data_IF_362683414867
#
_entry.id   IF_362683414867
#
_cell.length_a   1.000
_cell.length_b   1.000
_cell.length_c   1.000
_cell.angle_alpha   90.00
_cell.angle_beta   90.00
_cell.angle_gamma   90.00
#
_symmetry.space_group_name_H-M   'P 1'
#
loop_
_entity.id
_entity.type
_entity.pdbx_description
1 polymer ?
#
# COMPACT_ATOMS: atom_id res chain seq x y z
N UNK A 1 6.08 -27.86 -7.60
CA UNK A 1 7.09 -27.08 -7.35
C UNK A 1 8.54 -26.57 -8.39
N UNK A 2 8.42 -27.58 -9.09
CA UNK A 2 9.12 -26.86 -10.25
C UNK A 2 9.11 -25.73 -11.05
N UNK A 3 7.57 -25.53 -11.47
CA UNK A 3 7.42 -24.74 -12.19
C UNK A 3 7.10 -23.18 -11.47
N UNK A 4 6.79 -23.60 -10.27
CA UNK A 4 6.84 -22.10 -9.31
C UNK A 4 8.18 -21.67 -9.16
N UNK A 5 9.45 -22.03 -9.15
CA UNK A 5 10.85 -22.15 -9.01
C UNK A 5 11.21 -21.25 -10.07
N UNK A 6 10.90 -22.15 -11.73
CA UNK A 6 10.81 -21.72 -12.98
C UNK A 6 9.86 -20.04 -13.17
N UNK A 7 8.96 -19.98 -12.88
CA UNK A 7 8.00 -18.70 -13.10
C UNK A 7 9.23 -17.36 -12.24
N UNK A 8 9.53 -17.86 -10.97
CA UNK A 8 9.86 -17.19 -9.97
C UNK A 8 11.29 -16.31 -10.69
N UNK A 9 12.07 -17.30 -11.02
CA UNK A 9 13.17 -16.92 -11.83
C UNK A 9 13.28 -16.43 -12.60
N UNK A 10 12.16 -16.52 -13.67
CA UNK A 10 11.88 -16.03 -15.00
C UNK A 10 11.35 -14.75 -14.64
N UNK A 11 10.77 -14.48 -13.63
CA UNK A 11 10.20 -12.97 -13.63
C UNK A 11 11.27 -11.95 -12.80
N UNK A 12 11.83 -12.78 -12.04
CA UNK A 12 13.16 -11.91 -11.15
C UNK A 12 14.20 -11.83 -12.39
N UNK A 13 14.35 -11.92 -13.51
CA UNK A 13 15.42 -12.01 -14.48
C UNK A 13 14.60 -10.97 -15.48
N UNK A 14 13.17 -11.40 -15.12
CA UNK A 14 12.88 -10.15 -16.68
C UNK A 14 12.55 -8.83 -15.72
N UNK A 15 12.41 -8.75 -14.55
CA UNK A 15 12.13 -7.36 -13.87
C UNK A 15 14.17 -7.06 -13.88
N UNK A 16 15.07 -7.66 -13.87
CA UNK A 16 16.45 -7.23 -13.21
C UNK A 16 17.20 -7.04 -14.98
N UNK A 17 16.30 -7.64 -15.70
CA UNK A 17 16.95 -7.40 -17.00
C UNK A 17 17.13 -5.80 -17.39
N UNK A 18 17.76 -5.40 -17.63
CA UNK A 18 18.18 -3.41 -17.65
C UNK A 18 19.51 -3.25 -18.56
N UNK A 19 19.55 -1.95 -18.45
CA UNK A 19 20.63 -1.14 -19.23
C UNK A 19 21.88 -0.24 -18.44
N UNK A 20 22.17 0.24 -18.69
CA UNK A 20 23.41 0.88 -17.91
C UNK A 20 22.70 1.91 -16.77
N UNK A 21 22.30 2.27 -17.38
CA UNK A 21 21.11 3.53 -17.08
C UNK A 21 20.20 2.92 -15.95
N UNK A 22 19.48 1.71 -15.72
CA UNK A 22 18.63 1.17 -15.24
C UNK A 22 19.30 0.89 -14.04
N UNK A 23 20.59 0.12 -14.27
CA UNK A 23 21.28 -0.06 -13.05
C UNK A 23 22.11 0.78 -12.50
N UNK A 24 21.76 2.03 -12.54
CA UNK A 24 22.57 3.04 -12.13
C UNK A 24 21.57 4.18 -11.25
N UNK A 25 20.39 4.00 -11.92
CA UNK A 25 19.18 4.16 -11.23
C UNK A 25 18.63 3.33 -9.95
N UNK A 26 18.62 2.09 -10.04
CA UNK A 26 18.44 1.44 -9.30
C UNK A 26 19.67 1.30 -7.95
N UNK A 27 20.92 1.59 -8.70
CA UNK A 27 21.79 1.93 -7.41
C UNK A 27 21.94 2.58 -6.52
N UNK A 28 21.51 4.03 -7.50
CA UNK A 28 21.25 5.44 -6.17
C UNK A 28 20.12 5.49 -5.21
N UNK A 29 18.99 4.51 -5.97
CA UNK A 29 17.56 4.05 -4.85
C UNK A 29 18.17 3.09 -3.84
N UNK A 30 18.87 1.87 -3.81
CA UNK A 30 19.25 1.70 -3.29
C UNK A 30 20.36 2.71 -2.28
N UNK A 31 21.46 3.08 -2.84
CA UNK A 31 22.23 4.21 -1.43
C UNK A 31 21.08 4.97 -0.71
N UNK A 32 19.87 5.50 -1.54
CA UNK A 32 19.05 6.45 -1.12
C UNK A 32 18.39 5.35 0.48
N UNK A 33 17.87 4.24 -0.10
CA UNK A 33 17.34 3.42 0.84
C UNK A 33 18.27 2.93 2.28
N UNK A 34 19.50 2.90 1.85
CA UNK A 34 20.50 2.53 3.03
C UNK A 34 20.59 3.67 4.30
N UNK A 35 20.76 4.73 3.07
CA UNK A 35 20.43 6.06 4.06
C UNK A 35 19.11 6.06 4.98
N UNK A 36 18.36 6.23 4.31
CA UNK A 36 16.95 5.97 5.34
C UNK A 36 17.08 4.82 6.42
N UNK A 37 17.48 3.68 6.08
CA UNK A 37 17.92 2.76 7.22
C UNK A 37 18.41 3.18 8.47
N UNK A 38 19.65 3.78 7.62
CA UNK A 38 20.71 4.16 9.11
C UNK A 38 20.22 5.53 10.14
N UNK A 39 18.85 6.44 9.13
CA UNK A 39 18.44 7.32 9.88
C UNK A 39 17.47 6.45 10.59
N UNK A 40 16.75 5.89 10.09
CA UNK A 40 15.43 4.76 11.21
C UNK A 40 16.42 4.42 12.36
N UNK A 41 17.33 3.50 12.17
CA UNK A 41 18.37 3.29 12.70
C UNK A 41 18.95 4.54 14.74
N UNK A 42 18.60 5.16 13.75
CA UNK A 42 19.35 6.53 14.90
C UNK A 42 17.84 6.93 15.66
N UNK A 43 17.07 7.18 14.85
CA UNK A 43 15.35 7.14 15.16
C UNK A 43 15.11 6.15 16.03
N UNK A 44 15.56 5.06 16.40
CA UNK A 44 14.94 3.99 17.01
C UNK A 44 15.92 3.75 17.85
N UNK A 45 17.60 4.91 18.04
CA UNK A 45 18.11 4.40 19.50
C UNK A 45 17.77 5.77 20.56
N UNK A 46 17.70 6.66 19.87
CA UNK A 46 17.55 8.09 20.06
C UNK A 46 16.07 8.35 20.60
N UNK A 47 15.59 8.05 20.18
CA UNK A 47 13.81 8.05 19.85
C UNK A 47 13.72 9.53 18.93
N UNK A 48 12.32 9.63 18.59
CA UNK A 48 11.56 10.78 17.83
C UNK A 48 11.87 11.81 17.94
N UNK A 49 13.20 12.51 19.21
CA UNK A 49 13.33 13.89 19.23
C UNK A 49 14.70 13.97 17.94
N UNK A 50 15.10 13.24 17.70
CA UNK A 50 16.13 13.29 16.45
C UNK A 50 15.37 13.53 14.85
N UNK A 51 13.93 13.66 14.91
CA UNK A 51 12.96 14.02 13.34
C UNK A 51 12.89 15.57 13.93
N UNK A 52 12.79 16.14 14.72
CA UNK A 52 12.68 17.48 14.94
C UNK A 52 10.98 17.97 15.83
N UNK A 53 10.26 16.81 15.47
CA UNK A 53 9.19 16.99 15.86
C UNK A 53 8.77 17.60 17.28
N UNK A 54 7.85 18.57 17.17
CA UNK A 54 7.59 19.26 18.91
C UNK A 54 5.80 19.11 19.06
N UNK A 55 5.60 19.09 20.21
CA UNK A 55 3.90 19.25 20.47
C UNK A 55 3.41 20.06 19.59
N UNK A 56 3.62 21.02 19.30
CA UNK A 56 3.31 21.69 17.83
C UNK A 56 3.08 21.33 16.89
N UNK A 57 4.25 20.49 15.94
CA UNK A 57 4.68 20.20 15.31
C UNK A 57 5.14 18.59 14.98
N UNK A 58 3.97 17.89 14.84
CA UNK A 58 4.53 16.26 15.07
C UNK A 58 4.00 15.68 13.91
N UNK A 59 3.40 16.29 12.67
CA UNK A 59 3.23 15.28 11.85
C UNK A 59 4.12 16.01 10.69
N UNK A 60 5.09 15.21 10.57
CA UNK A 60 6.50 15.13 9.82
C UNK A 60 5.90 15.05 7.91
N UNK A 61 7.01 15.07 7.07
CA UNK A 61 6.53 15.06 5.67
C UNK A 61 6.36 13.09 5.37
N UNK A 62 6.91 12.55 6.08
CA UNK A 62 6.47 10.83 6.42
C UNK A 62 4.69 10.90 6.42
N UNK A 63 4.38 11.29 7.59
CA UNK A 63 2.86 10.97 7.86
C UNK A 63 1.93 11.69 6.60
N UNK A 64 2.61 12.94 5.87
CA UNK A 64 1.89 13.97 4.56
C UNK A 64 1.87 12.16 3.40
N UNK A 65 2.84 11.66 3.19
CA UNK A 65 3.27 10.88 2.39
C UNK A 65 2.54 9.49 2.51
N UNK A 66 1.91 9.48 3.59
CA UNK A 66 1.38 7.94 4.23
C UNK A 66 -0.18 8.00 3.83
N UNK A 67 -0.69 9.63 4.09
CA UNK A 67 -2.10 9.53 3.61
C UNK A 67 -2.17 9.92 1.90
N UNK A 68 -0.85 10.48 1.64
CA UNK A 68 -0.54 10.26 0.29
C UNK A 68 -1.28 9.23 -0.50
N UNK A 69 -0.29 8.14 0.45
CA UNK A 69 0.15 6.62 -0.53
C UNK A 69 -1.16 5.91 -0.74
N UNK A 70 -1.68 5.99 0.90
CA UNK A 70 -3.05 5.37 0.76
C UNK A 70 -4.15 6.16 -0.19
N UNK A 71 -3.91 7.25 -0.50
CA UNK A 71 -4.61 7.62 -1.57
C UNK A 71 -4.50 6.99 -2.75
N UNK A 72 -3.30 6.83 -3.23
CA UNK A 72 -2.85 6.19 -4.16
C UNK A 72 -2.93 4.49 -4.51
N UNK A 73 -2.51 3.64 -3.16
CA UNK A 73 -3.38 2.30 -2.83
C UNK A 73 -4.54 1.86 -3.71
N UNK A 74 -6.13 2.84 -2.47
CA UNK A 74 -7.07 2.64 -3.21
C UNK A 74 -7.65 3.42 -4.56
N UNK A 75 -6.75 4.44 -4.81
CA UNK A 75 -6.89 5.21 -6.47
C UNK A 75 -6.67 3.99 -7.43
N UNK A 76 -5.76 3.10 -7.25
CA UNK A 76 -5.91 1.78 -8.54
C UNK A 76 -6.81 1.18 -8.65
N UNK A 77 -8.43 0.99 -7.60
CA UNK A 77 -9.12 0.56 -7.76
C UNK A 77 -10.05 1.05 -9.04
N UNK A 78 -10.16 2.61 -9.44
CA UNK A 78 -10.06 3.38 -10.47
C UNK A 78 -9.74 2.66 -11.63
N UNK A 79 -9.13 1.97 -11.69
CA UNK A 79 -8.68 1.64 -12.80
C UNK A 79 -9.18 -0.08 -12.88
N UNK A 80 -9.13 -0.86 -11.84
CA UNK A 80 -9.22 -2.42 -11.71
C UNK A 80 -10.65 -2.78 -12.12
N UNK A 81 -11.67 -1.30 -11.33
CA UNK A 81 -12.88 -1.79 -11.51
C UNK A 81 -13.71 -1.77 -12.91
N UNK A 82 -13.31 -0.77 -13.60
CA UNK A 82 -14.09 -1.24 -14.83
C UNK A 82 -13.23 -2.20 -15.60
N UNK A 83 -12.20 -2.40 -15.60
CA UNK A 83 -11.71 -3.38 -16.28
C UNK A 83 -12.51 -4.50 -16.05
N UNK A 84 -12.75 -5.43 -14.45
CA UNK A 84 -13.64 -6.33 -14.34
C UNK A 84 -14.86 -6.32 -14.10
N UNK A 85 -15.26 -5.28 -13.66
CA UNK A 85 -16.51 -5.32 -13.32
C UNK A 85 -17.74 -4.52 -15.31
N UNK A 86 -17.10 -4.38 -15.40
CA UNK A 86 -17.66 -3.37 -16.95
C UNK A 86 -16.79 -4.05 -17.77
N UNK A 87 -15.73 -5.32 -18.13
CA UNK A 87 -14.71 -5.94 -18.86
C UNK A 87 -14.49 -5.34 -19.73
N UNK A 88 -13.77 -4.16 -19.51
CA UNK A 88 -13.20 -3.06 -20.58
C UNK A 88 -12.00 -3.82 -20.93
N UNK A 89 -11.92 -3.99 -22.19
CA UNK A 89 -10.72 -4.64 -22.92
C UNK A 89 -9.63 -3.51 -22.66
N UNK A 90 -9.75 -2.49 -23.10
CA UNK A 90 -8.53 -1.41 -22.91
C UNK A 90 -7.85 -1.37 -21.79
N UNK A 91 -8.98 -1.41 -20.31
CA UNK A 91 -8.59 -1.14 -18.90
C UNK A 91 -8.01 -2.68 -18.66
N UNK A 92 -8.54 -3.58 -19.09
CA UNK A 92 -7.79 -4.47 -18.34
C UNK A 92 -6.14 -4.66 -18.99
N UNK A 93 -5.47 -4.48 -20.17
CA UNK A 93 -4.46 -4.08 -20.37
C UNK A 93 -3.79 -3.30 -18.86
N UNK A 94 -3.87 -2.46 -18.48
CA UNK A 94 -3.55 -1.35 -17.38
C UNK A 94 -3.49 -2.03 -16.39
N UNK A 95 -5.06 -2.65 -15.69
CA UNK A 95 -5.01 -3.32 -14.63
C UNK A 95 -4.23 -3.92 -13.55
N UNK A 96 -3.27 -4.57 -14.23
CA UNK A 96 -2.04 -5.40 -13.49
C UNK A 96 -1.17 -4.28 -13.00
N UNK A 97 -1.00 -3.17 -14.13
CA UNK A 97 -0.22 -2.09 -13.35
C UNK A 97 -0.46 -1.13 -12.19
N UNK A 98 -2.18 -1.16 -12.35
CA UNK A 98 -2.69 -0.94 -10.94
C UNK A 98 -2.98 -1.68 -9.98
N UNK A 99 -3.11 -3.10 -9.88
CA UNK A 99 -2.41 -4.01 -8.85
C UNK A 99 -1.45 -3.60 -8.26
N UNK A 100 -0.23 -3.71 -9.14
CA UNK A 100 1.28 -3.37 -8.96
C UNK A 100 1.62 -2.33 -8.00
N UNK A 101 1.08 -1.37 -8.41
CA UNK A 101 0.85 0.34 -7.94
C UNK A 101 0.23 0.38 -6.79
N UNK A 102 -0.93 -0.69 -6.07
CA UNK A 102 -1.59 -0.66 -5.01
C UNK A 102 -0.89 -2.01 -3.88
N UNK A 103 -0.06 -2.72 -4.99
CA UNK A 103 1.20 -3.20 -3.79
C UNK A 103 2.12 -2.58 -3.56
N UNK A 104 2.33 -1.81 -4.03
CA UNK A 104 3.99 -1.27 -3.77
C UNK A 104 3.50 -0.04 -2.86
N UNK A 105 2.40 0.76 -2.87
CA UNK A 105 1.70 1.67 -2.31
C UNK A 105 1.43 1.48 -1.05
N UNK A 106 0.65 0.25 -0.40
CA UNK A 106 0.39 -0.60 0.84
C UNK A 106 1.65 -0.46 1.41
N UNK A 107 3.27 -1.49 0.50
CA UNK A 107 3.95 -1.20 1.62
C UNK A 107 4.51 -0.71 1.83
N UNK A 108 4.86 0.76 1.21
CA UNK A 108 5.35 2.24 1.23
C UNK A 108 4.23 2.66 2.59
N UNK A 109 2.99 2.53 2.59
CA UNK A 109 2.29 2.97 3.47
C UNK A 109 2.72 2.21 4.91
N UNK A 110 2.90 1.24 5.07
CA UNK A 110 3.13 0.13 6.17
C UNK A 110 5.09 0.56 6.86
N UNK A 111 5.56 0.74 5.52
CA UNK A 111 6.87 1.28 6.24
C UNK A 111 6.91 2.77 6.80
N UNK A 112 6.14 3.67 6.47
CA UNK A 112 5.39 5.19 7.33
C UNK A 112 4.97 4.75 8.30
N UNK A 113 4.04 4.05 8.43
CA UNK A 113 3.49 3.83 10.01
C UNK A 113 4.69 3.34 10.37
N UNK A 114 5.55 2.33 10.14
CA UNK A 114 6.44 1.74 11.09
C UNK A 114 7.02 2.75 11.69
N UNK A 115 7.69 3.65 10.46
CA UNK A 115 8.54 4.61 10.66
C UNK A 115 7.74 5.77 11.80
N UNK A 116 6.45 5.79 11.82
CA UNK A 116 5.96 7.06 12.14
C UNK A 116 5.48 6.69 14.25
N UNK A 117 5.94 5.19 14.23
CA UNK A 117 5.73 4.55 15.50
C UNK A 117 7.28 4.62 16.66
N UNK A 118 6.54 5.41 17.73
CA UNK A 118 7.76 5.43 18.39
C UNK A 118 8.40 4.88 19.40
N UNK A 119 7.91 3.06 19.30
CA UNK A 119 8.11 1.80 19.59
C UNK A 119 7.89 0.60 18.57
N UNK A 120 8.16 0.70 17.54
CA UNK A 120 7.69 -0.46 16.58
C UNK A 120 8.61 -1.77 17.01
N UNK A 121 9.30 -2.10 17.88
CA UNK A 121 9.78 -3.22 18.14
C UNK A 121 8.33 -4.07 19.14
N UNK A 122 7.61 -2.88 19.40
CA UNK A 122 6.24 -3.39 20.45
C UNK A 122 5.08 -3.92 19.08
N UNK A 123 5.28 -3.66 18.07
CA UNK A 123 4.03 -4.05 16.71
C UNK A 123 3.62 -5.07 16.63
N UNK A 124 4.43 -6.05 17.20
CA UNK A 124 4.24 -8.38 17.62
C UNK A 124 2.91 -8.21 18.43
N UNK A 125 2.88 -6.77 19.67
CA UNK A 125 2.01 -6.77 20.57
C UNK A 125 0.42 -6.54 19.90
N UNK A 126 0.36 -6.38 18.89
CA UNK A 126 -0.96 -6.46 17.86
C UNK A 126 -1.69 -8.00 17.21
N UNK A 127 -0.71 -8.91 16.97
CA UNK A 127 -0.88 -9.82 16.38
C UNK A 127 -1.01 -10.90 17.19
N UNK A 128 -2.52 -11.81 17.41
CA UNK A 128 -2.70 -12.56 18.17
C UNK A 128 -1.74 -13.75 17.34
N UNK A 129 -1.43 -14.95 18.76
CA UNK A 129 -2.10 -15.36 20.35
C UNK A 129 -0.84 -14.44 20.63
N UNK A 130 0.21 -13.94 20.28
CA UNK A 130 1.05 -12.70 21.08
C UNK A 130 0.93 -11.71 21.63
N UNK A 131 -0.16 -11.14 21.53
CA UNK A 131 -1.25 -9.78 21.93
C UNK A 131 -2.04 -9.40 22.36
N UNK A 132 -2.76 -8.74 22.63
CA UNK A 132 -3.78 -8.09 22.80
C UNK A 132 -4.49 -7.95 21.66
N UNK A 133 -5.56 -8.33 20.62
CA UNK A 133 -5.84 -7.14 19.82
C UNK A 133 -7.40 -6.72 19.97
N UNK A 134 -7.17 -5.38 20.20
CA UNK A 134 -7.95 -4.49 20.94
C UNK A 134 -9.33 -3.98 19.58
N UNK A 135 -10.28 -4.28 19.74
CA UNK A 135 -11.39 -4.21 18.75
C UNK A 135 -11.62 -2.93 19.06
N UNK A 136 -11.19 -1.65 20.34
CA UNK A 136 -11.04 -0.44 20.77
C UNK A 136 -10.38 0.51 19.75
N UNK A 137 -9.07 0.13 19.22
CA UNK A 137 -8.39 0.48 18.77
C UNK A 137 -7.71 0.82 17.28
N UNK A 138 -8.15 2.16 16.91
CA UNK A 138 -8.48 2.60 15.33
C UNK A 138 -6.88 1.85 14.52
N UNK A 139 -5.47 1.89 15.14
CA UNK A 139 -4.82 1.42 14.61
C UNK A 139 -4.92 0.26 14.37
N UNK A 140 -4.75 -0.64 15.19
CA UNK A 140 -5.86 -2.15 14.98
C UNK A 140 -6.21 -2.32 13.66
N UNK A 141 -7.63 -1.56 13.84
CA UNK A 141 -8.42 -2.01 12.86
C UNK A 141 -7.32 -1.52 11.03
N UNK A 142 -6.60 -0.43 11.13
CA UNK A 142 -5.94 0.02 10.27
C UNK A 142 -4.47 -0.71 9.54
N UNK A 143 -4.19 -1.53 10.86
CA UNK A 143 -3.26 -2.71 10.25
C UNK A 143 -3.70 -3.42 9.46
N UNK A 144 -5.42 -3.83 10.31
CA UNK A 144 -6.01 -4.84 9.95
C UNK A 144 -6.52 -5.13 8.33
N UNK A 145 -6.92 -3.44 7.92
CA UNK A 145 -7.60 -3.14 7.09
C UNK A 145 -6.33 -3.09 5.73
N UNK A 146 -5.01 -2.60 6.18
CA UNK A 146 -3.78 -2.46 5.50
C UNK A 146 -3.49 -3.77 4.82
N UNK A 147 -3.08 -5.01 5.74
CA UNK A 147 -2.99 -6.18 5.78
C UNK A 147 -3.80 -7.06 4.92
N UNK A 148 -5.13 -6.94 4.87
CA UNK A 148 -5.96 -7.66 4.14
C UNK A 148 -5.95 -7.14 2.85
N UNK A 149 -5.93 -5.67 2.67
CA UNK A 149 -5.71 -5.37 1.20
C UNK A 149 -4.53 -5.81 0.12
N UNK A 150 -3.39 -5.52 1.01
CA UNK A 150 -2.23 -6.22 0.80
C UNK A 150 -2.46 -7.60 0.24
N UNK A 151 -2.53 -8.41 1.01
CA UNK A 151 -2.79 -9.91 0.70
C UNK A 151 -4.06 -9.98 -0.52
N UNK A 152 -4.95 -9.58 -0.43
CA UNK A 152 -5.64 -9.05 -1.52
C UNK A 152 -5.12 -9.42 -2.60
N UNK A 153 -4.76 -7.99 -2.58
CA UNK A 153 -4.04 -7.50 -3.84
C UNK A 153 -2.67 -8.39 -4.69
N UNK A 154 -1.85 -8.72 -3.67
CA UNK A 154 -1.16 -9.75 -4.15
C UNK A 154 -1.75 -11.32 -4.65
N UNK A 155 -2.64 -11.64 -4.01
CA UNK A 155 -3.20 -13.24 -4.36
C UNK A 155 -4.03 -12.44 -5.90
N UNK A 156 -4.32 -11.41 -6.49
CA UNK A 156 -5.14 -11.43 -7.11
C UNK A 156 -3.43 -11.16 -8.72
N UNK A 157 -2.67 -10.15 -8.15
CA UNK A 157 -1.55 -9.95 -8.85
C UNK A 157 -0.99 -11.44 -9.53
N UNK A 158 -0.38 -12.13 -8.07
CA UNK A 158 0.17 -13.42 -8.19
C UNK A 158 -0.65 -14.29 -9.32
N UNK A 159 -1.70 -14.39 -9.13
CA UNK A 159 -2.90 -15.15 -9.64
C UNK A 159 -2.95 -14.56 -10.95
N UNK A 160 -3.05 -13.79 -11.75
CA UNK A 160 -3.87 -13.23 -12.92
C UNK A 160 -1.73 -13.34 -13.66
N UNK A 161 -0.87 -13.46 -12.71
CA UNK A 161 0.65 -13.11 -13.85
C UNK A 161 1.00 -14.73 -13.31
N UNK A 162 -0.01 -15.60 -13.20
CA UNK A 162 0.66 -17.16 -13.02
C UNK A 162 -0.37 -18.02 -13.81
N UNK A 163 -1.65 -17.38 -13.98
CA UNK A 163 -2.40 -17.59 -15.55
C UNK A 163 -1.53 -17.02 -17.08
N UNK A 164 -1.16 -16.44 -17.03
CA UNK A 164 -0.89 -15.54 -17.86
C UNK A 164 0.65 -16.14 -18.45
N UNK A 165 0.63 -16.43 -17.72
CA UNK A 165 2.74 -17.58 -17.70
C UNK A 165 2.32 -18.90 -18.00
N UNK A 166 1.20 -19.69 -17.29
CA UNK A 166 1.10 -20.69 -17.72
C UNK A 166 0.06 -21.21 -18.96
N UNK A 167 -0.33 -19.56 -19.37
CA UNK A 167 -1.30 -20.24 -20.52
C UNK A 167 -2.70 -20.51 -20.24
N UNK A 168 -3.00 -20.99 -18.78
CA UNK A 168 -4.23 -21.09 -18.78
C UNK A 168 -5.25 -19.78 -18.60
N UNK A 169 -6.72 -20.00 -18.53
CA UNK A 169 -7.49 -19.24 -18.86
C UNK A 169 -7.82 -18.86 -17.37
N UNK A 170 -7.99 -17.23 -17.14
CA UNK A 170 -8.58 -17.01 -15.84
C UNK A 170 -9.91 -17.59 -15.08
N UNK A 171 -9.95 -18.02 -13.95
CA UNK A 171 -11.28 -18.92 -13.24
C UNK A 171 -12.14 -17.83 -12.87
N UNK A 172 -12.81 -17.13 -13.79
CA UNK A 172 -13.42 -16.18 -13.03
C UNK A 172 -14.40 -16.45 -11.86
N UNK A 173 -15.16 -17.60 -11.81
CA UNK A 173 -15.71 -18.13 -10.78
C UNK A 173 -15.34 -17.74 -9.65
N UNK A 174 -14.10 -18.09 -9.38
CA UNK A 174 -13.64 -17.83 -8.11
C UNK A 174 -12.32 -16.13 -7.77
N UNK A 175 -12.17 -15.95 -9.10
CA UNK A 175 -11.27 -14.58 -9.22
C UNK A 175 -12.48 -13.64 -8.78
N UNK A 176 -13.53 -13.67 -9.80
CA UNK A 176 -14.42 -12.34 -9.48
C UNK A 176 -14.52 -11.86 -8.19
N UNK A 177 -15.34 -12.81 -7.52
CA UNK A 177 -15.61 -12.21 -6.30
C UNK A 177 -14.81 -11.66 -5.41
N UNK A 178 -13.02 -12.31 -5.30
CA UNK A 178 -12.16 -11.58 -4.65
C UNK A 178 -11.77 -10.40 -4.99
N UNK A 179 -11.62 -10.02 -6.34
CA UNK A 179 -11.80 -9.02 -7.15
C UNK A 179 -12.46 -8.01 -6.43
N UNK A 180 -14.18 -8.21 -6.41
CA UNK A 180 -14.58 -7.73 -5.76
C UNK A 180 -14.79 -7.41 -4.24
N UNK A 181 -14.53 -8.35 -3.59
CA UNK A 181 -14.10 -8.48 -2.15
C UNK A 181 -12.95 -7.30 -2.08
N UNK A 182 -11.97 -6.90 -3.04
CA UNK A 182 -10.75 -6.45 -2.73
C UNK A 182 -11.05 -4.61 -2.85
N UNK A 183 -12.33 -4.88 -3.95
CA UNK A 183 -12.83 -3.10 -4.11
C UNK A 183 -13.11 -2.27 -2.81
N UNK A 184 -14.29 -3.04 -2.21
CA UNK A 184 -14.87 -2.43 -1.05
C UNK A 184 -14.01 -2.69 0.39
N UNK A 185 -12.90 -3.55 0.12
CA UNK A 185 -11.76 -3.19 1.13
C UNK A 185 -10.75 -2.57 0.80
N UNK A 186 -10.60 -1.80 -0.12
CA UNK A 186 -10.25 -0.42 -0.86
C UNK A 186 -10.94 0.57 -0.03
N UNK A 187 -12.32 0.39 -0.18
CA UNK A 187 -12.77 1.38 0.02
C UNK A 187 -12.36 1.60 2.09
N UNK A 188 -12.71 0.45 2.20
CA UNK A 188 -12.09 0.07 3.97
C UNK A 188 -10.94 1.01 4.25
N UNK A 189 -10.10 0.39 3.91
CA UNK A 189 -8.64 1.39 4.21
C UNK A 189 -9.09 2.71 4.22
N UNK A 190 -9.46 3.74 3.57
CA UNK A 190 -9.92 4.87 3.44
C UNK A 190 -10.23 5.49 4.66
N UNK A 191 -11.57 4.69 4.74
CA UNK A 191 -12.56 5.06 5.93
C UNK A 191 -12.02 4.86 6.93
N UNK A 192 -11.13 3.88 7.22
CA UNK A 192 -10.53 3.32 8.52
C UNK A 192 -9.26 4.59 9.00
N UNK A 193 -8.36 4.48 7.92
CA UNK A 193 -6.88 5.42 7.95
C UNK A 193 -7.93 6.99 8.50
N UNK A 194 -9.03 7.27 7.59
CA UNK A 194 -8.95 8.90 7.83
C UNK A 194 -10.40 8.58 9.49
N UNK A 195 -10.26 7.59 9.78
CA UNK A 195 -11.49 7.81 11.24
C UNK A 195 -10.17 7.40 12.38
N UNK A 196 -8.64 7.01 12.08
CA UNK A 196 -7.49 7.15 12.63
C UNK A 196 -7.13 8.60 13.12
N UNK A 197 -7.01 9.57 11.86
CA UNK A 197 -6.34 10.82 11.79
C UNK A 197 -7.90 11.54 12.85
N UNK A 198 -9.49 11.48 12.08
CA UNK A 198 -10.48 11.96 13.00
C UNK A 198 -10.01 11.96 14.29
N UNK A 199 -10.10 10.55 14.89
CA UNK A 199 -9.65 10.67 16.17
C UNK A 199 -9.12 11.43 17.11
N UNK A 200 -8.31 12.27 16.76
CA UNK A 200 -7.22 12.96 17.16
C UNK A 200 -8.03 14.51 17.49
N UNK A 201 -8.48 14.78 18.97
CA UNK A 201 -9.18 16.04 19.10
C UNK A 201 -8.31 16.98 19.04
N UNK A 202 -7.13 16.66 19.26
CA UNK A 202 -5.96 18.01 19.55
C UNK A 202 -5.71 18.57 18.18
N UNK A 203 -6.49 17.79 17.00
CA UNK A 203 -6.39 18.40 15.75
C UNK A 203 -7.58 18.63 15.19
N UNK A 204 -7.80 20.37 15.32
CA UNK A 204 -9.11 20.42 14.83
C UNK A 204 -9.31 20.46 13.43
N UNK A 205 -8.17 20.72 12.78
CA UNK A 205 -8.51 20.14 11.13
C UNK A 205 -8.62 19.07 10.59
N UNK A 206 -9.00 17.65 11.69
CA UNK A 206 -9.11 16.43 11.15
C UNK A 206 -10.20 16.11 11.88
N UNK A 207 -10.54 16.70 12.94
CA UNK A 207 -11.30 16.45 13.93
C UNK A 207 -12.60 16.35 13.76
N UNK A 208 -12.88 15.98 12.31
CA UNK A 208 -14.61 16.06 11.66
C UNK A 208 -14.77 15.01 11.07
N UNK A 209 -16.51 14.78 11.01
CA UNK A 209 -16.99 14.04 10.21
C UNK A 209 -16.89 13.88 9.04
N UNK A 210 -16.22 14.73 8.31
CA UNK A 210 -15.65 14.73 6.53
C UNK A 210 -15.13 14.23 6.18
N UNK A 211 -13.86 13.70 7.10
CA UNK A 211 -12.62 14.06 7.08
C UNK A 211 -12.69 12.49 5.80
N UNK A 212 -13.59 10.92 6.30
CA UNK A 212 -13.74 9.91 5.43
C UNK A 212 -14.02 10.33 4.46
N UNK A 213 -15.20 11.69 3.87
CA UNK A 213 -15.59 11.76 1.84
C UNK A 213 -14.17 12.34 1.37
N UNK A 214 -13.49 12.81 1.85
CA UNK A 214 -12.21 13.55 1.80
C UNK A 214 -11.52 12.91 0.74
N UNK A 215 -10.70 11.83 2.18
CA UNK A 215 -10.22 10.82 1.66
C UNK A 215 -10.89 10.12 0.25
N UNK A 216 -12.12 9.67 0.40
CA UNK A 216 -12.37 8.66 -0.57
C UNK A 216 -12.16 9.74 -2.20
N UNK A 217 -12.59 10.76 -1.92
CA UNK A 217 -12.37 12.21 -2.96
C UNK A 217 -11.14 12.12 -4.00
N UNK A 218 -9.99 12.39 -2.72
CA UNK A 218 -8.89 12.60 -3.02
C UNK A 218 -8.47 11.21 -3.74
N UNK A 219 -8.56 10.46 -3.49
CA UNK A 219 -7.84 8.55 -4.03
C UNK A 219 -8.63 8.73 -5.40
N UNK A 220 -9.74 8.56 -5.71
CA UNK A 220 -10.12 9.05 -7.13
C UNK A 220 -9.58 10.19 -7.68
N UNK A 221 -9.22 10.99 -7.32
CA UNK A 221 -8.25 11.70 -7.96
C UNK A 221 -6.86 11.29 -7.88
N UNK A 222 -6.42 11.28 -7.10
CA UNK A 222 -4.55 10.44 -7.10
C UNK A 222 -4.53 9.53 -8.07
N UNK A 223 -5.32 8.36 -7.68
CA UNK A 223 -5.16 6.95 -8.62
C UNK A 223 -4.92 7.22 -9.98
N UNK A 224 -5.88 8.02 -11.00
CA UNK A 224 -5.80 7.84 -12.34
C UNK A 224 -5.00 8.58 -12.37
N UNK A 225 -4.72 10.14 -11.97
CA UNK A 225 -3.71 10.84 -11.96
C UNK A 225 -2.40 10.37 -12.39
N UNK A 226 -1.81 9.60 -11.40
CA UNK A 226 -0.64 8.67 -11.54
C UNK A 226 -0.60 7.34 -12.65
N UNK A 227 -1.98 7.07 -12.94
CA UNK A 227 -1.52 5.51 -13.90
C UNK A 227 -1.91 6.28 -15.33
N UNK A 228 -1.93 7.87 -15.31
CA UNK A 228 -1.88 8.53 -16.98
C UNK A 228 -0.82 9.16 -16.85
N UNK A 229 0.36 8.90 -15.74
CA UNK A 229 1.49 9.74 -16.43
C UNK A 229 2.03 9.08 -17.35
N UNK A 230 2.41 9.45 -18.26
CA UNK A 230 3.00 9.27 -19.72
C UNK A 230 3.79 8.12 -20.01
N UNK A 231 3.90 7.02 -19.67
CA UNK A 231 4.91 6.32 -19.97
C UNK A 231 6.10 6.21 -20.98
#
# INVERSE_FOLDING_TARGET
>A
MQQLTSFATDYARYVLKGGTKFYAWMGSLAVFILGMMYVFYLQNTDGLIVTGMTSQIHDGLYFANLVFLVGVAAGAVTIVFPAYAYHHEGMHKVAVLGEMLAITAVIMVMMFVFAHMGRPDRLWHMIPPWGIYSFSSMLGWDVMVLNGYLILNVVCGFYYLWCKYTGNPINNKWFLPVVYVAIVWALSIHTVTAFLISTMPSRPMWHHSMMPIRFIVTAFAAGPALSSWPS
#
